data_IF_065619850861
#
_entry.id   IF_065619850861
#
_cell.length_a   1.000
_cell.length_b   1.000
_cell.length_c   1.000
_cell.angle_alpha   90.00
_cell.angle_beta   90.00
_cell.angle_gamma   90.00
#
_symmetry.space_group_name_H-M   'P 1'
#
loop_
_entity.id
_entity.type
_entity.pdbx_description
1 polymer ?
#
# COMPACT_ATOMS: atom_id res chain seq x y z
N UNK A 1 -19.65 13.09 11.51
CA UNK A 1 -18.33 13.38 11.63
C UNK A 1 -17.45 11.87 11.92
N UNK A 2 -16.55 12.16 10.87
CA UNK A 2 -15.72 10.56 11.42
C UNK A 2 -14.57 11.06 12.31
N UNK A 3 -14.38 11.13 13.39
CA UNK A 3 -13.22 11.39 13.92
C UNK A 3 -11.92 11.02 13.70
N UNK A 4 -11.35 11.38 13.16
CA UNK A 4 -9.66 10.63 12.48
C UNK A 4 -9.28 10.13 13.69
N UNK A 5 -9.46 9.00 14.52
CA UNK A 5 -8.15 8.67 15.33
C UNK A 5 -6.72 7.89 15.01
N UNK A 6 -6.58 8.58 13.90
CA UNK A 6 -4.91 8.66 13.76
C UNK A 6 -3.85 8.83 15.22
N UNK A 7 -3.81 7.82 15.89
CA UNK A 7 -2.67 8.12 16.73
C UNK A 7 -1.57 8.92 16.25
N UNK A 8 -0.98 10.07 17.11
CA UNK A 8 -0.22 11.19 16.23
C UNK A 8 0.91 10.87 15.76
N UNK A 9 2.09 9.80 14.55
CA UNK A 9 2.72 9.35 14.27
C UNK A 9 4.11 9.74 15.34
N UNK A 10 4.69 9.04 15.80
CA UNK A 10 5.28 9.49 16.92
C UNK A 10 6.96 9.94 15.96
N UNK A 11 7.01 8.85 15.45
CA UNK A 11 8.65 9.56 14.86
C UNK A 11 9.55 9.14 15.25
N UNK A 12 9.84 8.11 15.84
CA UNK A 12 10.88 7.32 16.73
C UNK A 12 11.60 6.59 16.56
N UNK A 13 12.78 6.70 17.03
CA UNK A 13 13.80 5.30 16.56
C UNK A 13 13.29 3.85 16.67
N UNK A 14 13.12 2.84 16.25
CA UNK A 14 12.47 1.76 16.18
C UNK A 14 10.64 1.56 15.55
N UNK A 15 10.12 2.94 15.09
CA UNK A 15 9.07 2.82 14.67
C UNK A 15 8.84 2.06 13.41
N UNK A 16 7.89 1.21 12.84
CA UNK A 16 7.93 0.86 11.64
C UNK A 16 6.59 1.80 11.03
N UNK A 17 6.97 2.65 10.00
CA UNK A 17 6.12 3.40 8.98
C UNK A 17 5.61 3.07 7.69
N UNK A 18 4.79 3.48 7.30
CA UNK A 18 4.94 3.31 5.27
C UNK A 18 5.25 4.82 5.03
N UNK A 19 6.03 4.77 3.55
CA UNK A 19 6.23 5.41 3.10
C UNK A 19 5.64 5.52 1.96
N UNK A 20 4.38 6.14 1.13
CA UNK A 20 3.61 6.04 0.46
C UNK A 20 4.13 4.90 -0.74
N UNK A 21 4.59 5.65 -1.91
CA UNK A 21 4.34 4.14 -2.75
C UNK A 21 6.08 3.47 -2.68
N UNK A 22 7.14 4.14 -1.73
CA UNK A 22 7.93 3.44 -1.46
C UNK A 22 7.89 1.99 -0.67
N UNK A 23 6.91 1.86 0.20
CA UNK A 23 6.62 0.63 1.37
C UNK A 23 6.67 0.97 2.42
N UNK A 24 7.43 -0.51 3.13
CA UNK A 24 7.67 -0.14 4.75
C UNK A 24 8.93 0.24 4.89
N UNK A 25 9.40 1.02 6.06
CA UNK A 25 10.23 1.40 6.28
C UNK A 25 10.26 1.22 8.04
N UNK A 26 11.70 1.10 8.31
CA UNK A 26 12.08 1.13 10.08
C UNK A 26 12.13 2.44 10.48
N UNK A 27 11.75 3.65 11.14
CA UNK A 27 12.89 4.48 11.88
C UNK A 27 13.97 3.99 12.92
N UNK A 28 15.23 4.37 11.81
CA UNK A 28 16.64 4.01 12.36
C UNK A 28 16.96 5.30 13.27
N UNK A 29 17.18 6.22 13.21
CA UNK A 29 17.17 7.39 14.50
C UNK A 29 16.24 8.37 14.01
N UNK A 30 16.11 9.17 14.88
CA UNK A 30 15.68 10.79 14.77
C UNK A 30 16.53 11.92 15.37
N UNK A 31 16.95 12.74 14.68
CA UNK A 31 17.94 13.74 14.85
C UNK A 31 17.13 15.25 15.23
N UNK A 32 17.56 16.07 16.22
CA UNK A 32 16.73 17.38 16.34
C UNK A 32 17.28 18.30 15.94
N UNK A 33 17.01 19.21 15.67
CA UNK A 33 17.71 20.38 15.14
C UNK A 33 19.30 20.88 15.36
N UNK A 34 19.85 20.95 15.08
CA UNK A 34 21.09 21.88 15.75
C UNK A 34 21.98 22.32 14.59
N UNK A 35 21.94 23.71 15.16
CA UNK A 35 23.00 24.97 14.37
C UNK A 35 21.90 24.89 13.29
N UNK A 36 22.64 25.20 12.09
CA UNK A 36 21.46 25.26 10.89
C UNK A 36 21.01 23.96 10.10
N UNK A 37 21.45 22.83 10.30
CA UNK A 37 20.96 22.06 10.18
C UNK A 37 19.38 21.48 11.03
N UNK A 38 18.31 21.27 10.08
CA UNK A 38 16.83 21.55 10.03
C UNK A 38 16.65 19.95 10.78
N UNK A 39 15.77 19.17 11.70
CA UNK A 39 15.30 18.17 12.30
C UNK A 39 15.10 17.30 11.40
N UNK A 40 15.24 15.93 11.18
CA UNK A 40 15.86 14.94 10.30
C UNK A 40 15.49 13.68 11.26
N UNK A 41 15.10 12.24 9.98
CA UNK A 41 14.85 10.99 10.62
C UNK A 41 15.63 10.17 9.40
N UNK A 42 16.24 9.13 9.49
CA UNK A 42 17.15 8.09 9.08
C UNK A 42 15.68 7.54 8.74
N UNK A 43 15.13 6.54 7.60
CA UNK A 43 14.44 5.99 7.75
C UNK A 43 15.25 4.63 6.57
N UNK A 44 15.09 3.28 6.97
CA UNK A 44 15.48 1.98 6.26
C UNK A 44 14.28 1.46 5.81
N UNK A 45 13.98 1.07 4.53
CA UNK A 45 12.50 0.69 4.37
C UNK A 45 13.56 -1.00 3.83
N UNK A 46 12.21 -1.72 3.63
CA UNK A 46 12.57 -3.41 3.36
C UNK A 46 13.08 -3.74 2.67
N UNK A 47 13.53 -2.55 1.28
CA UNK A 47 14.24 -2.75 0.35
C UNK A 47 15.53 -2.67 0.33
N UNK A 48 15.82 -2.32 1.79
CA UNK A 48 17.63 -2.09 1.55
C UNK A 48 17.83 -0.36 1.85
N UNK A 49 17.45 0.32 1.39
CA UNK A 49 17.22 1.52 1.03
C UNK A 49 17.31 1.94 2.12
N UNK A 50 18.12 2.82 2.19
CA UNK A 50 18.60 4.06 3.49
C UNK A 50 17.94 5.24 3.24
N UNK A 51 16.86 6.16 3.73
CA UNK A 51 16.51 7.26 3.40
C UNK A 51 16.75 8.41 4.42
N UNK A 52 17.20 9.58 3.96
CA UNK A 52 17.13 10.75 4.72
C UNK A 52 16.16 11.74 4.70
N UNK A 53 15.09 11.77 5.93
CA UNK A 53 13.89 12.88 5.23
C UNK A 53 14.13 14.07 6.49
N UNK A 54 13.97 15.52 6.11
CA UNK A 54 13.87 16.46 6.89
C UNK A 54 12.12 16.40 7.65
N UNK A 55 12.17 16.83 8.72
CA UNK A 55 11.27 16.38 10.14
C UNK A 55 9.90 16.71 9.52
N UNK A 56 9.95 17.80 8.62
CA UNK A 56 8.48 18.34 8.13
C UNK A 56 8.49 17.66 7.30
N UNK A 57 8.88 17.10 5.89
CA UNK A 57 8.50 15.68 5.31
C UNK A 57 8.31 14.59 5.33
N UNK A 58 9.00 14.44 6.58
CA UNK A 58 8.49 12.77 7.05
C UNK A 58 6.87 12.93 7.74
N UNK A 59 6.67 13.70 7.96
CA UNK A 59 5.43 14.56 8.65
C UNK A 59 4.23 13.94 7.44
N UNK A 60 4.48 14.67 6.36
CA UNK A 60 3.83 14.81 5.72
C UNK A 60 3.50 13.59 4.68
N UNK A 61 4.77 12.74 4.39
CA UNK A 61 4.92 11.86 3.72
C UNK A 61 4.87 10.44 4.24
N UNK A 62 5.04 10.12 5.52
CA UNK A 62 4.57 8.70 6.50
C UNK A 62 3.89 8.88 7.06
N UNK A 63 2.97 7.74 6.91
CA UNK A 63 1.62 7.37 8.04
C UNK A 63 1.89 6.19 9.11
N UNK A 64 1.57 5.57 10.08
CA UNK A 64 1.32 4.66 10.57
C UNK A 64 1.15 3.23 9.68
N UNK A 65 1.17 2.26 9.56
CA UNK A 65 0.63 0.90 9.54
C UNK A 65 -0.98 1.01 9.84
N UNK A 66 -1.63 0.20 8.73
CA UNK A 66 -2.82 0.65 8.76
C UNK A 66 -3.50 -0.13 10.03
N UNK A 67 -4.37 -0.41 10.70
CA UNK A 67 -5.34 -1.06 11.86
C UNK A 67 -6.09 -1.71 10.95
N UNK A 68 -6.62 -2.64 12.29
CA UNK A 68 -8.02 -3.70 11.57
C UNK A 68 -9.31 -2.81 10.99
N UNK A 69 -9.48 -1.86 11.64
CA UNK A 69 -10.79 -1.14 10.85
C UNK A 69 -10.51 -0.91 9.33
N UNK A 70 -8.73 -0.05 9.20
CA UNK A 70 -8.71 -0.15 7.73
C UNK A 70 -8.44 -1.55 6.55
N UNK A 71 -8.10 -2.31 7.37
CA UNK A 71 -7.86 -3.71 7.12
C UNK A 71 -9.75 -4.14 6.44
N UNK A 72 -10.72 -4.20 7.25
CA UNK A 72 -12.03 -4.68 7.21
C UNK A 72 -12.37 -3.97 6.05
N UNK A 73 -11.91 -2.56 5.55
CA UNK A 73 -12.39 -1.64 4.71
C UNK A 73 -11.42 -2.36 3.44
N UNK A 74 -9.80 -3.04 3.42
CA UNK A 74 -9.61 -3.25 2.38
C UNK A 74 -10.11 -4.89 2.05
N UNK A 75 -10.67 -5.59 3.10
CA UNK A 75 -11.56 -7.17 3.01
C UNK A 75 -12.71 -6.43 1.99
N UNK A 76 -13.65 -5.61 2.05
CA UNK A 76 -14.53 -5.13 1.90
C UNK A 76 -14.58 -5.01 0.29
N UNK A 77 -13.51 -3.58 0.30
CA UNK A 77 -12.93 -3.18 -1.15
C UNK A 77 -12.60 -4.35 -2.14
N UNK A 78 -11.80 -5.56 -1.88
CA UNK A 78 -11.09 -6.75 -2.54
C UNK A 78 -11.98 -7.68 -2.95
N UNK A 79 -13.64 -7.61 -1.81
CA UNK A 79 -14.63 -8.83 -1.72
C UNK A 79 -16.07 -7.83 -2.58
N UNK A 80 -15.52 -6.83 -3.23
CA UNK A 80 -16.63 -5.97 -4.09
C UNK A 80 -16.97 -6.68 -5.50
N UNK A 81 -17.60 -7.30 -5.54
CA UNK A 81 -17.86 -7.03 -7.41
C UNK A 81 -18.14 -5.97 -8.08
N UNK A 82 -17.23 -5.57 -8.84
CA UNK A 82 -17.38 -4.64 -9.59
C UNK A 82 -17.41 -4.36 -11.09
N UNK A 83 -18.56 -4.11 -11.68
CA UNK A 83 -18.62 -4.49 -13.31
C UNK A 83 -17.15 -4.17 -13.56
N UNK A 84 -16.74 -4.42 -14.81
CA UNK A 84 -15.44 -4.18 -15.50
C UNK A 84 -16.15 -2.77 -15.98
N UNK A 85 -15.44 -1.73 -15.58
CA UNK A 85 -15.70 -0.34 -16.26
C UNK A 85 -14.94 -0.44 -18.08
N UNK A 86 -16.06 0.10 -18.85
CA UNK A 86 -15.66 -0.45 -20.05
C UNK A 86 -14.71 1.31 -20.44
N UNK A 87 -13.75 1.15 -19.51
CA UNK A 87 -12.68 2.52 -19.62
C UNK A 87 -11.73 2.30 -20.60
N UNK A 88 -10.81 3.44 -21.12
CA UNK A 88 -10.14 3.09 -21.94
C UNK A 88 -8.64 2.13 -21.25
N UNK A 89 -7.85 2.17 -21.83
CA UNK A 89 -6.61 1.20 -21.29
C UNK A 89 -5.78 2.34 -20.14
N UNK A 90 -5.56 3.56 -21.29
CA UNK A 90 -4.83 4.93 -20.56
C UNK A 90 -5.18 5.16 -19.73
N UNK A 91 -6.57 5.57 -19.34
CA UNK A 91 -7.27 6.28 -18.30
C UNK A 91 -7.40 5.41 -17.46
N UNK A 92 -7.45 3.91 -17.71
CA UNK A 92 -7.16 3.07 -16.03
C UNK A 92 -5.90 3.25 -15.06
N UNK A 93 -4.59 3.10 -16.25
CA UNK A 93 -3.49 3.04 -16.02
C UNK A 93 -2.97 4.67 -15.35
N UNK A 94 -3.83 5.88 -15.83
CA UNK A 94 -3.57 7.05 -14.93
C UNK A 94 -3.78 6.94 -13.84
N UNK A 95 -5.49 6.56 -13.74
CA UNK A 95 -5.81 6.15 -12.26
C UNK A 95 -5.02 5.03 -11.16
N UNK A 96 -4.67 3.72 -11.81
CA UNK A 96 -3.79 2.80 -11.26
C UNK A 96 -2.46 3.95 -10.57
N UNK A 97 -2.48 4.37 -11.18
CA UNK A 97 -0.66 5.13 -10.84
C UNK A 97 -1.23 6.00 -9.73
N UNK A 98 -1.94 6.90 -9.96
CA UNK A 98 -2.59 8.22 -9.31
C UNK A 98 -2.51 7.36 -7.76
N UNK A 99 -3.85 6.30 -7.76
CA UNK A 99 -3.93 5.49 -6.68
C UNK A 99 -2.27 4.95 -5.75
N UNK A 100 -1.48 4.36 -6.90
CA UNK A 100 0.02 4.08 -6.18
C UNK A 100 0.29 5.14 -5.83
N UNK A 101 0.55 6.31 -5.99
CA UNK A 101 1.62 7.20 -5.67
C UNK A 101 1.15 7.95 -4.23
N UNK A 102 -0.49 7.81 -4.37
CA UNK A 102 -1.12 8.24 -3.29
C UNK A 102 -0.31 7.43 -2.09
N UNK A 103 -0.81 6.30 -2.28
CA UNK A 103 -0.06 4.98 -1.23
C UNK A 103 -0.75 4.75 -0.26
N UNK A 104 -2.18 4.66 -0.53
CA UNK A 104 -3.53 4.35 0.68
C UNK A 104 -3.76 2.98 0.12
N UNK A 105 -3.93 2.51 1.42
CA UNK A 105 -4.07 0.86 1.11
C UNK A 105 -5.44 0.71 0.67
N UNK A 106 -6.30 1.59 0.37
CA UNK A 106 -7.76 0.86 -0.03
C UNK A 106 -7.71 1.50 -0.87
N UNK A 107 -6.88 2.33 -1.79
CA UNK A 107 -6.26 2.36 -3.36
C UNK A 107 -5.51 1.33 -3.96
N UNK A 108 -4.31 0.41 -3.36
CA UNK A 108 -3.61 -0.63 -3.30
C UNK A 108 -5.07 -1.63 -3.23
N UNK A 109 -5.67 -1.93 -2.45
CA UNK A 109 -6.63 -2.86 -2.21
C UNK A 109 -7.41 -2.98 -3.96
N UNK A 110 -8.01 -1.69 -4.17
CA UNK A 110 -9.24 -1.54 -5.63
C UNK A 110 -8.05 -1.71 -6.88
N UNK A 111 -6.83 -1.75 -6.89
CA UNK A 111 -5.52 -1.70 -8.19
C UNK A 111 -5.40 -3.61 -8.23
N UNK A 112 -5.32 -4.23 -7.04
CA UNK A 112 -5.00 -5.46 -6.52
C UNK A 112 -6.45 -6.51 -7.02
N UNK A 113 -7.55 -5.87 -6.55
CA UNK A 113 -8.93 -6.75 -6.84
C UNK A 113 -9.39 -6.32 -8.31
N UNK A 114 -8.79 -5.17 -9.24
CA UNK A 114 -9.31 -5.06 -10.56
C UNK A 114 -8.01 -6.05 -11.31
N UNK A 115 -7.23 -6.36 -10.67
CA UNK A 115 -6.04 -6.99 -11.49
C UNK A 115 -6.48 -8.45 -11.51
N UNK A 116 -7.21 -8.76 -10.24
CA UNK A 116 -6.93 -9.83 -9.74
C UNK A 116 -8.22 -11.02 -10.65
N UNK A 117 -9.36 -10.22 -10.74
CA UNK A 117 -10.39 -9.94 -11.49
C UNK A 117 -10.37 -10.20 -12.73
N UNK A 118 -9.52 -9.76 -13.26
CA UNK A 118 -9.11 -9.51 -14.88
C UNK A 118 -8.49 -10.51 -15.31
N UNK A 119 -7.40 -11.15 -14.32
CA UNK A 119 -6.24 -12.63 -14.58
C UNK A 119 -7.21 -13.62 -14.77
N UNK A 120 -8.04 -13.73 -13.79
CA UNK A 120 -9.08 -14.60 -13.74
C UNK A 120 -10.00 -14.92 -14.98
N UNK A 121 -10.73 -13.69 -16.07
CA UNK A 121 -11.48 -13.43 -16.68
C UNK A 121 -10.66 -13.68 -17.91
N UNK A 122 -9.30 -13.34 -17.77
CA UNK A 122 -8.08 -13.71 -19.09
C UNK A 122 -8.14 -15.15 -19.22
N UNK A 123 -7.59 -15.70 -18.25
CA UNK A 123 -7.39 -17.30 -17.84
C UNK A 123 -8.34 -18.38 -19.13
N UNK A 124 -9.70 -17.46 -18.83
CA UNK A 124 -10.82 -18.43 -19.64
C UNK A 124 -11.15 -17.73 -21.12
N UNK A 125 -10.24 -16.96 -21.70
CA UNK A 125 -9.64 -16.63 -22.96
C UNK A 125 -8.17 -16.49 -23.33
N UNK A 126 -7.41 -17.24 -24.77
CA UNK A 126 -6.35 -17.72 -24.30
C UNK A 126 -5.21 -16.10 -24.68
N UNK A 127 -5.88 -15.13 -24.22
CA UNK A 127 -4.99 -14.35 -24.45
C UNK A 127 -3.94 -14.12 -22.84
N UNK A 128 -2.72 -14.54 -23.16
CA UNK A 128 -1.08 -14.13 -22.41
C UNK A 128 -1.59 -12.67 -22.01
N UNK A 129 -2.22 -12.85 -20.22
CA UNK A 129 -1.83 -11.39 -19.04
C UNK A 129 -0.48 -11.01 -19.42
N UNK A 130 -0.42 -9.64 -19.91
CA UNK A 130 0.38 -8.76 -19.54
C UNK A 130 0.56 -8.61 -18.59
N UNK A 131 1.83 -8.40 -18.12
CA UNK A 131 1.37 -8.02 -16.14
C UNK A 131 2.05 -6.71 -16.29
N UNK A 132 0.76 -6.51 -15.39
CA UNK A 132 0.67 -4.88 -15.53
C UNK A 132 1.84 -4.56 -14.29
N UNK A 133 2.46 -3.78 -14.16
CA UNK A 133 3.79 -3.65 -13.32
C UNK A 133 2.98 -2.60 -12.01
N UNK A 134 1.82 -1.86 -12.51
CA UNK A 134 1.62 -1.52 -11.47
C UNK A 134 0.53 -2.10 -10.92
N UNK A 135 -0.44 -3.06 -11.19
CA UNK A 135 -0.80 -4.23 -10.63
C UNK A 135 0.18 -4.91 -10.00
N UNK A 136 1.34 -5.53 -10.14
CA UNK A 136 2.44 -6.12 -9.35
C UNK A 136 3.32 -5.48 -8.62
N UNK A 137 3.10 -3.96 -8.15
CA UNK A 137 3.64 -3.07 -7.50
C UNK A 137 2.83 -2.65 -6.47
N UNK A 138 1.39 -2.48 -6.45
CA UNK A 138 0.58 -2.90 -6.03
C UNK A 138 0.24 -3.55 -5.10
N UNK A 139 0.66 -4.87 -5.49
CA UNK A 139 0.02 -6.14 -4.70
C UNK A 139 0.87 -6.45 -3.75
N UNK A 140 2.32 -6.26 -4.10
CA UNK A 140 3.50 -5.85 -3.21
C UNK A 140 3.57 -5.33 -2.04
N UNK A 141 3.18 -3.46 -2.36
CA UNK A 141 3.12 -3.11 -1.28
C UNK A 141 1.71 -3.41 -0.28
N UNK A 142 0.29 -3.99 -0.95
CA UNK A 142 -0.63 -4.01 -0.33
C UNK A 142 -0.06 -5.68 0.98
N UNK A 143 0.95 -6.72 0.18
CA UNK A 143 0.59 -7.70 0.77
C UNK A 143 1.51 -7.09 2.32
N UNK A 144 2.61 -6.68 1.53
CA UNK A 144 3.93 -5.51 3.05
C UNK A 144 2.99 -5.09 3.50
N UNK A 145 1.85 -4.32 3.59
CA UNK A 145 1.19 -3.62 5.04
C UNK A 145 0.85 -4.62 5.77
N UNK A 146 -0.25 -5.74 4.77
CA UNK A 146 -1.29 -6.58 5.48
C UNK A 146 -0.22 -7.45 6.77
N UNK A 147 0.75 -7.70 6.38
CA UNK A 147 1.54 -8.87 6.51
C UNK A 147 2.33 -8.14 7.93
N UNK A 148 2.77 -7.12 8.22
CA UNK A 148 3.51 -6.14 8.80
C UNK A 148 2.37 -5.64 9.95
N UNK A 149 1.01 -5.56 9.30
CA UNK A 149 -0.02 -4.67 10.43
C UNK A 149 -0.42 -5.63 11.20
N UNK A 150 -0.63 -7.28 10.40
CA UNK A 150 -0.84 -8.80 11.37
C UNK A 150 0.17 -9.64 12.11
N UNK A 151 1.24 -9.27 11.59
CA UNK A 151 2.50 -10.36 12.16
C UNK A 151 2.73 -11.35 11.73
N UNK A 152 2.21 -11.18 10.16
CA UNK A 152 1.78 -12.94 9.55
C UNK A 152 2.84 -12.47 8.25
N UNK A 153 3.31 -13.76 7.83
CA UNK A 153 4.05 -13.82 7.08
C UNK A 153 3.56 -13.54 5.42
N UNK A 154 4.74 -12.58 4.51
CA UNK A 154 3.95 -12.20 3.06
C UNK A 154 3.32 -13.07 2.77
N UNK A 155 3.75 -14.32 2.70
CA UNK A 155 2.73 -15.33 1.82
C UNK A 155 1.59 -15.80 1.97
N UNK A 156 0.99 -15.78 3.74
CA UNK A 156 0.12 -15.69 3.81
C UNK A 156 -1.04 -14.80 4.25
N UNK A 157 -0.63 -13.14 3.61
CA UNK A 157 -0.75 -12.32 3.50
C UNK A 157 -1.36 -12.37 2.30
N UNK A 158 -0.85 -12.43 1.32
CA UNK A 158 -1.02 -12.81 -0.16
C UNK A 158 -1.93 -13.70 -0.56
N UNK A 159 -2.19 -15.02 0.09
CA UNK A 159 -2.79 -15.78 -0.28
C UNK A 159 -4.04 -15.18 0.85
N UNK A 160 -4.45 -14.83 1.42
CA UNK A 160 -5.75 -13.92 2.52
C UNK A 160 -6.25 -13.08 1.49
N UNK A 161 -5.46 -11.98 0.52
CA UNK A 161 -5.60 -11.14 -0.20
C UNK A 161 -6.50 -11.93 -1.62
N UNK A 162 -5.64 -12.96 -2.00
CA UNK A 162 -6.56 -13.57 -2.79
C UNK A 162 -7.77 -14.81 -2.71
N UNK A 163 -7.96 -15.02 -1.43
CA UNK A 163 -8.88 -15.66 -0.61
C UNK A 163 -10.34 -14.52 -0.76
N UNK A 164 -10.04 -12.82 -0.47
CA UNK A 164 -10.67 -12.31 -0.17
C UNK A 164 -11.44 -11.64 -1.74
N UNK A 165 -10.48 -11.81 -2.46
CA UNK A 165 -11.31 -11.26 -4.23
C UNK A 165 -12.46 -11.96 -4.04
N UNK A 166 -13.37 -11.38 -4.71
CA UNK A 166 -15.20 -12.32 -4.81
C UNK A 166 -14.99 -13.57 -5.87
N UNK A 167 -15.26 -14.52 -5.58
CA UNK A 167 -15.04 -15.33 -7.00
C UNK A 167 -16.44 -15.41 -7.87
N UNK A 168 -15.99 -15.21 -9.12
CA UNK A 168 -17.79 -15.31 -9.70
C UNK A 168 -17.99 -16.54 -9.31
N UNK A 169 -19.54 -16.84 -9.09
CA UNK A 169 -19.99 -18.16 -9.25
C UNK A 169 -20.89 -17.93 -10.54
#
# INVERSE_FOLDING_TARGET
>A
MATDARSPLRLAAGDVVVYASHGIGRIESAHAAEGTQPARIILVLESGLRVTLPLVRARETLRCLSGEPELEDVRLTLGADVAPAVEHSSRRRRFAQEKLTAGEIGGLAEIVRDGLQRERRLTTTSSKPMANELFRRARTLLTAEIAASRGIEPEAADAWIVQQVATDV
#
